data_IF_791624042156
#
_entry.id   IF_791624042156
#
_cell.length_a   1.000
_cell.length_b   1.000
_cell.length_c   1.000
_cell.angle_alpha   90.00
_cell.angle_beta   90.00
_cell.angle_gamma   90.00
#
_symmetry.space_group_name_H-M   'P 1'
#
loop_
_entity.id
_entity.type
_entity.pdbx_description
1 polymer ?
#
# COMPACT_ATOMS: atom_id res chain seq x y z
N UNK A 1 -56.30 -31.79 -51.72
CA UNK A 1 -55.94 -32.87 -50.01
C UNK A 1 -54.77 -31.95 -49.27
N UNK A 2 -55.04 -31.19 -48.13
CA UNK A 2 -53.52 -30.28 -47.66
C UNK A 2 -52.29 -30.67 -46.92
N UNK A 3 -51.77 -30.61 -46.76
CA UNK A 3 -50.44 -30.06 -45.53
C UNK A 3 -49.18 -30.45 -46.53
N UNK A 4 -49.04 -28.92 -46.33
CA UNK A 4 -47.05 -28.18 -46.30
C UNK A 4 -47.08 -28.84 -44.55
N UNK A 5 -45.73 -29.20 -44.68
CA UNK A 5 -45.19 -29.49 -43.31
C UNK A 5 -44.08 -28.23 -43.60
N UNK A 6 -44.67 -27.55 -42.24
CA UNK A 6 -43.66 -25.55 -41.81
C UNK A 6 -42.71 -26.86 -40.77
N UNK A 7 -41.62 -27.39 -40.69
CA UNK A 7 -40.89 -27.43 -39.87
C UNK A 7 -40.73 -25.80 -39.03
N UNK A 8 -41.05 -25.66 -38.09
CA UNK A 8 -40.22 -24.36 -37.46
C UNK A 8 -39.27 -24.53 -36.83
N UNK A 9 -37.80 -24.43 -37.29
CA UNK A 9 -36.66 -24.26 -36.78
C UNK A 9 -36.65 -23.17 -35.74
N UNK A 10 -36.92 -23.73 -34.41
CA UNK A 10 -36.39 -22.71 -33.65
C UNK A 10 -34.94 -22.57 -33.33
N UNK A 11 -34.60 -21.40 -34.27
CA UNK A 11 -32.84 -21.37 -34.09
C UNK A 11 -33.11 -20.28 -32.18
N UNK A 12 -32.83 -21.32 -31.14
CA UNK A 12 -32.28 -21.08 -29.97
C UNK A 12 -31.04 -20.26 -29.98
N UNK A 13 -31.29 -18.88 -29.91
CA UNK A 13 -30.40 -17.78 -29.91
C UNK A 13 -29.94 -18.13 -28.61
N UNK A 14 -29.11 -18.70 -27.77
CA UNK A 14 -28.17 -18.92 -26.43
C UNK A 14 -28.05 -17.49 -26.87
N UNK A 15 -28.88 -16.77 -25.86
CA UNK A 15 -28.43 -15.28 -25.25
C UNK A 15 -27.24 -15.87 -23.63
N UNK A 16 -25.93 -15.85 -24.42
CA UNK A 16 -24.30 -15.67 -23.51
C UNK A 16 -24.77 -14.55 -22.55
N UNK A 17 -25.15 -14.61 -21.55
CA UNK A 17 -25.43 -13.28 -20.25
C UNK A 17 -23.78 -13.28 -20.09
N UNK A 18 -23.65 -12.50 -20.71
CA UNK A 18 -21.86 -12.03 -20.39
C UNK A 18 -22.39 -11.26 -18.88
N UNK A 19 -22.07 -11.72 -17.83
CA UNK A 19 -22.13 -12.01 -16.30
C UNK A 19 -21.31 -10.38 -16.43
N UNK A 20 -21.58 -9.37 -15.96
CA UNK A 20 -21.43 -8.05 -15.68
C UNK A 20 -19.98 -8.40 -14.55
N UNK A 21 -19.13 -8.12 -15.57
CA UNK A 21 -17.84 -8.19 -14.62
C UNK A 21 -17.68 -6.66 -13.73
N UNK A 22 -18.20 -7.05 -12.57
CA UNK A 22 -18.45 -5.65 -11.83
C UNK A 22 -16.48 -5.37 -10.77
N UNK A 23 -16.82 -6.34 -10.71
CA UNK A 23 -15.73 -6.25 -9.29
C UNK A 23 -14.14 -6.68 -9.97
N UNK A 24 -13.05 -5.82 -9.53
CA UNK A 24 -11.81 -6.34 -10.38
C UNK A 24 -10.32 -6.82 -9.07
N UNK A 25 -9.99 -7.57 -8.77
CA UNK A 25 -9.06 -7.92 -7.44
C UNK A 25 -7.86 -7.22 -7.52
N UNK A 26 -7.92 -6.20 -6.57
CA UNK A 26 -6.50 -5.65 -6.75
C UNK A 26 -5.64 -6.69 -5.76
N UNK A 27 -6.05 -6.66 -4.52
CA UNK A 27 -4.94 -7.76 -3.45
C UNK A 27 -5.66 -9.26 -3.00
N UNK A 28 -5.06 -9.74 -2.51
CA UNK A 28 -5.31 -11.45 -2.08
C UNK A 28 -4.72 -11.65 -1.16
N UNK A 29 -4.59 -11.49 0.54
CA UNK A 29 -4.26 -12.25 1.26
C UNK A 29 -4.85 -13.68 1.45
N UNK A 30 -4.24 -14.65 1.79
CA UNK A 30 -4.84 -15.75 2.13
C UNK A 30 -5.30 -16.58 1.00
N UNK A 31 -5.94 -17.59 1.17
CA UNK A 31 -7.02 -18.31 0.09
C UNK A 31 -8.17 -18.13 -0.21
N UNK A 32 -8.50 -17.95 -0.77
CA UNK A 32 -9.96 -17.68 -1.70
C UNK A 32 -10.00 -18.32 -2.96
N UNK A 33 -11.00 -19.24 -2.87
CA UNK A 33 -11.71 -19.75 -3.89
C UNK A 33 -12.79 -18.89 -4.78
N UNK A 34 -13.21 -18.82 -6.08
CA UNK A 34 -14.48 -18.43 -6.33
C UNK A 34 -15.50 -19.64 -6.98
N UNK A 35 -16.82 -19.61 -6.75
CA UNK A 35 -17.42 -21.19 -6.87
C UNK A 35 -17.50 -21.07 -8.90
N UNK A 36 -17.63 -20.19 -9.46
CA UNK A 36 -17.72 -20.40 -10.95
C UNK A 36 -16.44 -21.00 -11.71
N UNK A 37 -15.40 -21.12 -11.16
CA UNK A 37 -13.89 -21.03 -11.94
C UNK A 37 -13.58 -22.52 -11.16
N UNK A 38 -14.00 -22.79 -9.85
CA UNK A 38 -12.84 -23.04 -8.97
C UNK A 38 -11.84 -22.90 -8.70
N UNK A 39 -11.34 -21.58 -9.12
CA UNK A 39 -9.99 -21.48 -9.04
C UNK A 39 -9.85 -20.04 -7.86
N UNK A 40 -8.79 -20.28 -7.36
CA UNK A 40 -8.15 -19.66 -6.62
C UNK A 40 -8.04 -18.19 -7.09
N UNK A 41 -8.84 -16.94 -6.50
CA UNK A 41 -8.59 -15.36 -6.56
C UNK A 41 -7.22 -15.26 -6.39
N UNK A 42 -7.06 -14.51 -7.70
CA UNK A 42 -5.37 -14.14 -8.10
C UNK A 42 -5.73 -12.00 -8.37
N UNK A 43 -4.85 -11.67 -8.26
CA UNK A 43 -4.73 -10.25 -8.68
C UNK A 43 -5.11 -9.83 -9.92
N UNK A 44 -5.85 -9.00 -10.25
CA UNK A 44 -6.67 -8.79 -11.83
C UNK A 44 -7.76 -9.92 -12.05
N UNK A 45 -8.20 -10.41 -11.12
CA UNK A 45 -8.92 -11.85 -11.68
C UNK A 45 -10.48 -10.93 -11.92
N UNK A 46 -11.46 -10.71 -12.17
CA UNK A 46 -12.65 -10.45 -12.54
C UNK A 46 -13.84 -10.95 -11.81
N UNK A 47 -14.67 -10.41 -11.76
CA UNK A 47 -16.07 -11.91 -11.33
C UNK A 47 -17.14 -10.71 -11.13
N UNK A 48 -18.13 -10.87 -10.99
CA UNK A 48 -19.57 -10.49 -11.18
C UNK A 48 -20.01 -10.37 -9.66
N UNK A 49 -21.09 -9.41 -9.17
CA UNK A 49 -21.46 -9.13 -7.93
C UNK A 49 -22.26 -10.28 -7.40
N UNK A 50 -22.56 -11.71 -7.92
CA UNK A 50 -23.20 -12.62 -7.51
C UNK A 50 -22.35 -13.79 -7.39
N UNK A 51 -21.11 -13.79 -7.70
CA UNK A 51 -19.70 -13.86 -7.76
C UNK A 51 -20.05 -14.85 -5.81
N UNK A 52 -19.73 -16.16 -5.83
CA UNK A 52 -19.94 -16.65 -4.32
C UNK A 52 -18.05 -17.54 -4.19
N UNK A 53 -17.69 -17.26 -2.91
CA UNK A 53 -16.25 -17.44 -2.49
C UNK A 53 -16.41 -18.30 -1.20
N UNK A 54 -15.18 -19.29 -1.27
CA UNK A 54 -14.99 -20.32 -0.48
C UNK A 54 -13.63 -20.00 0.12
N UNK A 55 -13.46 -19.83 1.21
CA UNK A 55 -12.49 -18.67 2.53
C UNK A 55 -11.10 -20.02 3.04
N UNK A 56 -10.58 -20.40 2.62
CA UNK A 56 -9.47 -21.62 2.79
C UNK A 56 -8.28 -20.95 4.08
N UNK A 57 -8.38 -20.29 4.64
CA UNK A 57 -7.72 -19.55 5.34
C UNK A 57 -8.19 -18.74 6.73
N UNK A 58 -7.70 -18.34 7.81
CA UNK A 58 -8.69 -17.72 8.38
C UNK A 58 -8.21 -16.15 8.37
N UNK A 59 -6.93 -15.32 7.67
CA UNK A 59 -6.98 -14.19 7.28
C UNK A 59 -7.01 -13.95 5.97
N UNK A 60 -7.87 -15.05 5.47
CA UNK A 60 -8.59 -14.70 3.91
C UNK A 60 -9.08 -13.34 3.41
N UNK A 61 -8.31 -12.50 2.77
CA UNK A 61 -9.11 -11.37 2.66
C UNK A 61 -8.65 -10.74 1.28
N UNK A 62 -9.22 -9.98 0.41
CA UNK A 62 -9.21 -9.55 -0.81
C UNK A 62 -9.72 -7.91 -0.57
N UNK A 63 -8.74 -7.20 -1.30
CA UNK A 63 -9.33 -6.00 -1.78
C UNK A 63 -9.48 -5.98 -3.28
N UNK A 64 -10.89 -5.65 -3.74
CA UNK A 64 -11.54 -5.34 -4.87
C UNK A 64 -11.87 -3.99 -5.07
N UNK A 65 -11.81 -3.87 -6.24
CA UNK A 65 -12.37 -2.29 -6.82
C UNK A 65 -13.43 -2.66 -7.77
N UNK A 66 -14.88 -1.99 -7.80
CA UNK A 66 -15.47 -1.70 -8.72
C UNK A 66 -15.28 -1.03 -9.62
N UNK A 67 -15.14 -1.72 -11.16
CA UNK A 67 -14.83 -1.00 -12.05
C UNK A 67 -15.66 -0.21 -12.61
N UNK A 68 -17.13 -0.03 -12.44
CA UNK A 68 -18.41 1.01 -13.03
C UNK A 68 -18.07 1.88 -11.91
N UNK A 69 -18.12 1.97 -10.53
CA UNK A 69 -17.95 3.54 -9.86
C UNK A 69 -16.45 3.73 -9.30
N UNK A 70 -15.45 2.60 -9.56
CA UNK A 70 -14.37 3.57 -8.73
C UNK A 70 -13.88 3.41 -7.54
N UNK A 71 -15.06 2.55 -6.83
CA UNK A 71 -14.63 2.55 -5.15
C UNK A 71 -14.51 0.91 -5.02
N UNK A 72 -13.63 1.08 -3.74
CA UNK A 72 -12.89 -0.39 -3.18
C UNK A 72 -13.59 -0.86 -2.21
N UNK A 73 -13.87 -1.75 -2.08
CA UNK A 73 -14.25 -2.60 -1.10
C UNK A 73 -13.49 -4.15 -0.86
N UNK A 74 -13.73 -4.16 0.92
CA UNK A 74 -12.83 -5.48 1.18
C UNK A 74 -13.62 -6.62 1.17
N UNK A 75 -13.44 -7.56 0.85
CA UNK A 75 -13.71 -8.78 0.42
C UNK A 75 -13.19 -10.14 1.78
N UNK A 76 -14.54 -10.37 2.37
CA UNK A 76 -14.02 -11.14 3.77
C UNK A 76 -15.16 -12.51 3.97
N UNK A 77 -14.67 -13.54 4.23
CA UNK A 77 -15.76 -14.56 4.86
C UNK A 77 -15.89 -14.28 6.51
N UNK A 78 -17.10 -14.67 6.42
CA UNK A 78 -17.40 -14.94 7.87
C UNK A 78 -16.78 -16.29 8.64
N UNK A 79 -16.46 -16.90 7.83
CA UNK A 79 -16.16 -18.28 8.54
C UNK A 79 -15.23 -18.90 7.80
N UNK A 80 -13.89 -19.55 7.73
CA UNK A 80 -13.00 -20.53 7.00
C UNK A 80 -13.84 -22.17 7.07
N UNK A 81 -13.78 -22.46 5.93
CA UNK A 81 -14.25 -23.57 5.32
C UNK A 81 -15.32 -24.23 4.84
N UNK A 82 -16.27 -23.25 5.43
CA UNK A 82 -17.59 -23.32 5.28
C UNK A 82 -17.87 -23.45 3.63
N UNK A 83 -18.95 -23.95 3.31
CA UNK A 83 -19.41 -23.74 1.33
C UNK A 83 -19.05 -22.57 1.08
N UNK A 84 -19.24 -22.05 -0.21
CA UNK A 84 -19.45 -21.07 -0.89
C UNK A 84 -20.48 -19.66 -0.70
N UNK A 85 -19.70 -18.68 0.12
CA UNK A 85 -20.43 -17.66 0.40
C UNK A 85 -20.77 -16.36 -0.37
N UNK A 86 -21.40 -16.29 -0.46
CA UNK A 86 -21.79 -14.46 -1.29
C UNK A 86 -20.49 -13.64 -0.32
N UNK A 87 -20.21 -12.64 -1.87
CA UNK A 87 -19.53 -11.65 -1.14
C UNK A 87 -19.92 -10.64 -0.57
N UNK A 88 -19.19 -10.64 0.68
CA UNK A 88 -19.34 -9.62 1.73
C UNK A 88 -18.38 -8.83 1.43
N UNK A 89 -18.46 -7.47 1.52
CA UNK A 89 -18.02 -6.03 0.59
C UNK A 89 -18.55 -4.88 2.01
N UNK A 90 -16.86 -4.87 2.29
CA UNK A 90 -17.00 -3.44 3.30
C UNK A 90 -16.12 -2.81 2.24
N UNK A 91 -17.09 -0.98 2.90
CA UNK A 91 -16.04 -0.12 2.17
C UNK A 91 -14.59 -0.22 2.81
N UNK A 92 -13.78 0.38 1.90
CA UNK A 92 -12.82 0.58 2.25
C UNK A 92 -12.77 1.98 2.93
N UNK A 93 -11.77 2.18 4.28
CA UNK A 93 -12.19 4.08 5.01
C UNK A 93 -11.22 4.73 3.92
N UNK A 94 -11.30 5.40 3.22
CA UNK A 94 -10.36 6.50 2.31
C UNK A 94 -10.21 7.74 3.05
N UNK A 95 -10.00 7.64 4.41
CA UNK A 95 -9.43 9.26 5.07
C UNK A 95 -8.07 9.55 5.41
N UNK A 96 -7.36 9.39 4.28
CA UNK A 96 -6.04 9.88 4.28
C UNK A 96 -5.78 11.43 4.40
N UNK A 97 -5.21 12.31 6.22
CA UNK A 97 -5.08 12.84 6.27
C UNK A 97 -4.20 14.11 4.71
N UNK A 98 -5.08 15.04 4.34
CA UNK A 98 -4.25 15.88 3.00
C UNK A 98 -3.53 16.96 3.51
N UNK A 99 -2.99 16.72 4.77
CA UNK A 99 -2.46 17.85 5.05
C UNK A 99 -1.22 17.36 5.56
N UNK A 100 -0.05 17.30 4.65
CA UNK A 100 1.46 17.41 5.26
C UNK A 100 1.90 19.22 5.82
N UNK A 101 1.52 19.44 7.03
CA UNK A 101 1.44 20.22 7.92
C UNK A 101 2.91 19.92 8.09
N UNK A 102 3.86 20.86 7.74
CA UNK A 102 5.19 20.78 7.99
C UNK A 102 5.87 19.98 9.43
N UNK A 103 6.15 19.63 9.33
CA UNK A 103 7.45 18.79 11.03
C UNK A 103 7.66 20.02 11.56
N UNK A 104 7.03 20.58 11.81
CA UNK A 104 7.42 21.64 12.97
C UNK A 104 8.01 21.72 14.25
N UNK A 105 7.55 20.44 15.20
CA UNK A 105 7.80 20.40 16.20
C UNK A 105 7.60 18.26 16.41
N UNK A 106 8.35 18.81 17.68
CA UNK A 106 8.49 16.44 18.05
C UNK A 106 7.30 15.71 17.85
N UNK A 107 6.41 16.49 18.07
CA UNK A 107 4.92 15.50 17.97
C UNK A 107 4.34 15.32 16.46
N UNK A 108 5.07 16.12 15.27
CA UNK A 108 4.38 16.08 13.93
C UNK A 108 5.45 15.29 13.43
N UNK A 109 6.54 15.06 14.13
CA UNK A 109 7.41 14.05 13.67
C UNK A 109 6.95 12.48 14.49
N UNK A 110 7.09 12.75 15.44
CA UNK A 110 6.39 10.99 16.08
C UNK A 110 4.84 10.62 15.28
N UNK A 111 4.09 11.49 15.41
CA UNK A 111 2.80 11.15 14.25
C UNK A 111 3.12 10.78 13.03
N UNK A 112 4.42 11.47 12.09
CA UNK A 112 4.60 11.66 11.21
C UNK A 112 5.05 9.67 10.97
N UNK A 113 6.11 9.42 11.80
CA UNK A 113 6.50 8.31 11.19
C UNK A 113 6.20 7.33 12.74
N UNK A 114 5.43 6.88 12.49
CA UNK A 114 4.89 5.70 13.33
C UNK A 114 4.24 4.75 13.18
N UNK A 115 4.53 3.55 13.38
CA UNK A 115 3.68 2.00 12.84
C UNK A 115 4.62 1.35 11.87
N UNK A 116 3.70 0.58 11.27
CA UNK A 116 3.94 0.27 9.81
C UNK A 116 4.06 1.64 9.27
N UNK A 117 5.44 2.01 8.51
CA UNK A 117 5.68 3.23 7.63
C UNK A 117 6.12 2.84 6.46
N UNK A 118 5.68 3.20 5.12
CA UNK A 118 6.00 2.46 3.77
C UNK A 118 6.32 3.68 2.89
N UNK A 119 7.81 3.19 2.49
CA UNK A 119 8.71 3.80 1.79
C UNK A 119 8.95 3.54 -0.04
N UNK A 120 8.10 4.24 -0.86
CA UNK A 120 8.18 3.69 -2.27
C UNK A 120 8.88 4.03 -2.82
N UNK A 121 9.58 3.57 -4.08
CA UNK A 121 10.46 3.86 -5.32
C UNK A 121 12.03 3.98 -4.48
N UNK A 122 12.43 3.18 -3.24
CA UNK A 122 13.18 3.16 -2.31
C UNK A 122 13.71 4.36 -1.58
N UNK A 123 13.20 5.36 -1.73
CA UNK A 123 13.47 7.07 -1.13
C UNK A 123 12.67 7.69 -1.16
N UNK A 124 12.50 8.40 0.49
CA UNK A 124 11.22 9.44 0.98
C UNK A 124 12.70 11.02 1.77
N UNK A 125 11.70 11.68 1.24
CA UNK A 125 11.71 13.08 0.91
C UNK A 125 10.96 13.65 1.90
N UNK A 126 11.19 14.10 3.13
CA UNK A 126 10.50 14.41 3.96
C UNK A 126 11.53 16.11 4.59
N UNK A 127 10.35 17.26 3.99
CA UNK A 127 10.62 18.65 4.45
C UNK A 127 10.47 18.82 6.00
N UNK A 128 11.22 19.32 6.41
CA UNK A 128 11.75 19.44 7.86
C UNK A 128 11.81 21.21 8.31
N UNK A 129 10.85 21.28 9.12
CA UNK A 129 11.17 22.99 9.75
C UNK A 129 13.10 23.04 10.14
N UNK A 130 13.53 23.74 9.78
CA UNK A 130 14.83 24.11 9.45
C UNK A 130 15.41 25.21 10.76
N UNK A 131 14.17 26.00 11.32
CA UNK A 131 14.55 26.26 12.46
C UNK A 131 13.96 25.98 13.53
N UNK A 132 13.38 24.49 13.68
CA UNK A 132 12.82 23.61 14.78
C UNK A 132 13.98 22.33 15.03
N UNK A 133 14.35 22.14 13.38
CA UNK A 133 15.48 20.70 13.51
C UNK A 133 16.58 21.61 12.78
N UNK A 134 17.50 22.29 12.89
CA UNK A 134 18.89 22.87 12.33
C UNK A 134 19.66 21.43 11.26
N UNK A 135 19.66 21.41 10.34
CA UNK A 135 20.33 20.35 9.43
C UNK A 135 21.52 20.37 9.11
N UNK A 136 22.98 20.59 10.08
CA UNK A 136 24.43 20.43 9.01
C UNK A 136 25.31 19.63 10.13
N UNK A 137 26.63 20.18 10.05
CA UNK A 137 27.57 19.30 10.50
C UNK A 137 27.06 18.25 12.11
N UNK A 138 26.91 19.50 12.74
CA UNK A 138 26.71 18.94 14.00
C UNK A 138 25.82 19.09 14.67
N UNK A 139 24.19 19.32 13.69
CA UNK A 139 22.55 18.91 13.70
C UNK A 139 22.36 17.86 12.72
N UNK A 140 21.95 16.37 13.55
CA UNK A 140 21.31 16.04 12.27
C UNK A 140 20.58 14.86 12.63
N UNK A 141 19.59 14.18 11.62
CA UNK A 141 18.78 13.19 12.25
C UNK A 141 19.80 11.82 11.66
N UNK A 142 19.42 10.66 12.66
CA UNK A 142 20.07 9.26 12.48
C UNK A 142 19.10 8.33 12.83
N UNK A 143 18.66 7.21 11.73
CA UNK A 143 18.08 6.26 11.85
C UNK A 143 18.90 5.01 13.15
N UNK A 144 18.23 4.66 14.34
CA UNK A 144 18.92 3.21 15.10
C UNK A 144 17.96 2.40 15.20
N UNK A 145 18.38 0.91 14.35
CA UNK A 145 17.94 -0.02 14.78
C UNK A 145 19.02 -0.96 15.46
N UNK A 146 18.28 -2.34 15.84
CA UNK A 146 19.12 -3.40 15.89
C UNK A 146 19.08 -4.71 14.74
N UNK A 147 20.06 -4.87 14.53
CA UNK A 147 20.48 -6.66 13.48
C UNK A 147 21.30 -7.26 14.15
N UNK A 148 21.04 -8.34 14.40
CA UNK A 148 21.47 -9.56 15.02
C UNK A 148 21.73 -8.92 16.00
N UNK A 149 21.08 -8.91 16.94
CA UNK A 149 21.84 -7.87 18.49
C UNK A 149 22.42 -6.49 18.49
N UNK A 150 23.33 -6.09 17.62
CA UNK A 150 23.90 -5.34 17.35
C UNK A 150 22.91 -3.80 16.83
N UNK A 151 23.30 -2.73 18.01
CA UNK A 151 23.31 -1.97 17.22
C UNK A 151 23.51 -0.75 16.01
N UNK A 152 22.72 -0.67 15.39
CA UNK A 152 23.29 0.01 14.17
C UNK A 152 22.77 1.50 14.12
N UNK A 153 23.57 2.49 14.14
CA UNK A 153 23.41 3.74 13.90
C UNK A 153 23.76 4.19 12.07
N UNK A 154 22.21 4.87 11.51
CA UNK A 154 22.69 5.40 10.37
C UNK A 154 22.58 6.73 10.61
N UNK A 155 23.04 8.11 10.24
CA UNK A 155 23.39 8.96 9.88
C UNK A 155 22.65 9.27 8.65
N UNK A 156 21.40 10.10 8.66
CA UNK A 156 20.76 10.38 7.30
C UNK A 156 21.08 11.58 6.86
N UNK A 157 20.97 11.27 5.57
CA UNK A 157 21.20 12.40 4.58
C UNK A 157 20.11 13.73 4.46
N UNK A 158 21.12 15.05 4.00
CA UNK A 158 19.59 16.07 3.64
C UNK A 158 20.08 17.18 2.80
N UNK A 159 19.20 17.45 2.18
CA UNK A 159 19.41 18.90 1.48
C UNK A 159 18.50 19.81 1.50
N UNK A 160 19.21 20.90 2.14
CA UNK A 160 18.75 22.01 2.81
C UNK A 160 17.95 21.63 3.21
N UNK A 161 16.55 21.92 3.76
CA UNK A 161 15.16 21.35 4.84
C UNK A 161 14.93 20.47 4.49
N UNK A 162 15.34 19.05 3.58
CA UNK A 162 14.26 18.40 3.09
C UNK A 162 15.38 17.10 3.98
N UNK A 163 14.75 15.94 4.23
CA UNK A 163 15.53 15.01 5.17
C UNK A 163 15.41 14.11 3.69
N UNK A 164 16.66 13.51 4.30
CA UNK A 164 16.46 11.99 2.74
C UNK A 164 16.14 10.81 3.78
N UNK A 165 15.50 9.81 3.19
CA UNK A 165 15.96 8.23 3.68
C UNK A 165 15.99 7.18 2.52
N UNK A 166 16.97 6.80 2.35
CA UNK A 166 17.38 5.80 1.18
C UNK A 166 17.55 4.44 1.68
N UNK A 167 16.52 3.37 0.88
CA UNK A 167 16.45 2.54 1.37
C UNK A 167 18.00 1.39 1.15
N UNK A 168 18.76 1.74 0.41
CA UNK A 168 20.25 0.99 0.24
C UNK A 168 21.17 1.53 1.43
N UNK A 169 21.30 2.66 1.81
CA UNK A 169 21.90 3.31 2.79
C UNK A 169 21.57 2.75 3.87
N UNK A 170 20.21 2.71 4.90
CA UNK A 170 19.52 1.91 5.86
C UNK A 170 20.16 0.62 5.92
N UNK A 171 19.90 -0.17 4.45
CA UNK A 171 19.97 -1.51 4.76
C UNK A 171 21.44 -2.31 4.06
N UNK A 172 22.01 -1.80 4.47
CA UNK A 172 23.80 -2.22 4.34
C UNK A 172 24.31 -1.78 5.34
N UNK A 173 24.81 -3.28 5.92
CA UNK A 173 25.78 -3.09 7.19
C UNK A 173 27.25 -3.82 6.76
N UNK A 174 28.11 -2.64 7.06
CA UNK A 174 29.34 -3.81 6.15
C UNK A 174 29.60 -3.81 4.88
N UNK A 175 28.90 -2.55 4.13
CA UNK A 175 28.88 -2.88 2.85
C UNK A 175 27.96 -4.17 1.97
N UNK A 176 27.22 -5.00 2.83
CA UNK A 176 26.35 -5.81 2.51
C UNK A 176 24.83 -5.49 2.69
N UNK A 177 23.95 -5.72 2.04
CA UNK A 177 23.00 -5.78 1.70
C UNK A 177 22.20 -6.07 3.05
N UNK A 178 21.37 -6.06 3.72
CA UNK A 178 20.48 -6.73 4.91
C UNK A 178 19.25 -6.84 4.57
N UNK A 179 18.50 -7.96 5.04
CA UNK A 179 16.96 -7.83 4.98
C UNK A 179 15.95 -7.26 5.44
N UNK A 180 14.75 -6.62 5.07
CA UNK A 180 14.25 -5.80 6.30
C UNK A 180 13.56 -6.72 6.75
N UNK A 181 13.11 -7.44 6.91
CA UNK A 181 12.77 -8.67 8.39
C UNK A 181 13.66 -9.04 9.18
N UNK A 182 15.42 -8.82 9.08
CA UNK A 182 16.02 -9.45 10.06
C UNK A 182 16.28 -8.13 11.12
N UNK A 183 15.79 -6.80 10.87
CA UNK A 183 16.04 -5.51 11.79
C UNK A 183 14.41 -5.61 12.41
N UNK A 184 15.02 -4.64 13.75
CA UNK A 184 13.82 -4.28 14.51
C UNK A 184 13.15 -2.99 14.11
N UNK A 185 12.41 -2.40 15.18
CA UNK A 185 11.56 -1.45 14.68
C UNK A 185 12.70 0.06 14.43
N UNK A 186 13.06 1.22 13.99
CA UNK A 186 13.79 1.71 13.61
C UNK A 186 13.20 2.93 14.22
N UNK A 187 14.08 3.64 15.42
CA UNK A 187 13.96 4.99 15.91
C UNK A 187 14.79 6.19 15.07
N UNK A 188 14.09 7.10 14.43
CA UNK A 188 14.34 8.08 14.37
C UNK A 188 15.08 9.29 15.81
N UNK A 189 15.85 10.01 15.33
CA UNK A 189 16.43 10.90 15.78
C UNK A 189 17.32 11.49 15.86
N UNK A 190 17.32 12.99 16.70
CA UNK A 190 17.79 14.33 16.01
C UNK A 190 19.16 14.12 17.23
N UNK A 191 20.15 14.74 16.70
CA UNK A 191 21.37 14.80 17.44
C UNK A 191 21.35 16.05 17.37
N UNK A 192 21.91 16.62 18.92
CA UNK A 192 22.82 17.88 18.71
C UNK A 192 23.93 17.67 19.20
N UNK A 193 25.03 18.70 18.80
CA UNK A 193 26.32 18.69 19.45
C UNK A 193 26.48 19.55 20.75
N UNK A 194 26.95 19.19 21.54
CA UNK A 194 26.80 19.95 22.68
C UNK A 194 28.43 19.80 23.46
N UNK A 195 29.15 20.79 24.15
CA UNK A 195 30.34 20.74 25.00
C UNK A 195 31.02 19.80 24.55
N UNK A 196 31.64 19.60 23.17
CA UNK A 196 32.88 18.24 22.67
C UNK A 196 31.78 17.03 22.01
N UNK A 197 31.01 16.94 22.76
CA UNK A 197 30.25 15.58 22.81
C UNK A 197 28.65 15.78 21.89
N UNK A 198 28.04 14.52 21.70
CA UNK A 198 26.27 14.41 21.10
C UNK A 198 25.82 14.54 22.03
N UNK A 199 24.44 15.51 22.61
CA UNK A 199 23.19 15.21 23.09
C UNK A 199 22.18 14.35 22.20
N UNK A 200 21.65 13.78 22.87
CA UNK A 200 20.62 12.77 22.30
C UNK A 200 19.91 13.87 22.57
N UNK A 201 18.81 14.31 21.75
CA UNK A 201 18.12 15.58 22.18
C UNK A 201 16.72 15.05 23.09
N UNK A 202 15.74 14.00 21.73
CA UNK A 202 14.76 13.45 22.11
C UNK A 202 14.73 12.36 21.37
N UNK A 203 13.56 11.15 22.83
CA UNK A 203 13.54 10.00 22.02
C UNK A 203 12.38 10.44 20.67
N UNK A 204 12.74 9.68 19.38
CA UNK A 204 12.68 10.07 17.95
C UNK A 204 11.06 9.21 17.86
N UNK A 205 10.57 9.88 16.95
CA UNK A 205 9.18 8.27 16.54
C UNK A 205 9.77 6.72 16.17
N UNK A 206 9.18 6.38 16.11
CA UNK A 206 9.42 4.41 16.09
C UNK A 206 8.59 4.07 15.24
N UNK A 207 9.30 3.54 14.71
CA UNK A 207 8.40 2.96 12.86
C UNK A 207 8.91 1.76 12.27
N UNK A 208 8.60 0.91 11.61
CA UNK A 208 8.71 -0.66 11.44
C UNK A 208 8.46 0.10 9.09
N UNK A 209 10.00 0.17 8.45
CA UNK A 209 9.71 0.50 7.77
C UNK A 209 9.08 -0.32 6.78
N UNK A 210 8.62 0.01 5.52
CA UNK A 210 8.00 -1.04 4.74
C UNK A 210 8.33 -0.34 3.38
N UNK A 211 8.85 -1.40 2.85
CA UNK A 211 9.50 -1.80 1.49
C UNK A 211 8.44 -2.37 0.12
N UNK A 212 7.54 -2.29 -0.04
CA UNK A 212 6.32 -3.41 -0.62
C UNK A 212 7.48 -3.56 -2.22
N UNK A 213 7.29 -4.57 -2.77
CA UNK A 213 7.50 -5.31 -4.17
C UNK A 213 7.37 -4.37 -5.15
N UNK A 214 7.75 -3.66 -5.61
CA UNK A 214 7.40 -2.80 -6.53
C UNK A 214 6.81 -3.23 -8.22
N UNK A 215 6.94 -4.46 -8.10
CA UNK A 215 6.32 -5.06 -9.44
C UNK A 215 5.01 -5.63 -8.86
N UNK A 216 5.13 -5.74 -7.87
CA UNK A 216 3.39 -6.51 -7.36
C UNK A 216 2.81 -4.80 -7.06
N UNK A 217 3.13 -3.93 -6.59
CA UNK A 217 2.52 -2.54 -6.10
C UNK A 217 1.85 -2.21 -7.36
N UNK A 218 3.30 -1.98 -8.64
CA UNK A 218 3.05 -1.13 -9.71
C UNK A 218 1.47 -2.01 -10.58
N UNK A 219 1.87 -2.89 -10.49
CA UNK A 219 0.09 -3.44 -11.36
C UNK A 219 -0.93 -3.79 -10.13
N UNK A 220 -0.29 -3.52 -8.91
CA UNK A 220 -2.12 -3.40 -8.36
C UNK A 220 -2.32 -1.86 -8.68
N UNK A 221 -1.67 -1.19 -8.63
CA UNK A 221 -1.94 0.04 -9.02
C UNK A 221 -2.81 0.34 -9.98
N UNK A 222 -1.99 -0.35 -11.41
CA UNK A 222 -2.16 -0.39 -12.67
C UNK A 222 -3.91 -0.96 -12.90
N UNK A 223 -4.50 -1.85 -11.93
CA UNK A 223 -5.73 -2.17 -11.84
C UNK A 223 -6.54 -1.29 -11.61
N UNK A 224 -6.20 -0.12 -10.62
CA UNK A 224 -6.83 0.86 -10.17
C UNK A 224 -6.56 2.06 -10.58
N UNK A 225 -5.90 2.61 -11.56
CA UNK A 225 -5.55 3.50 -12.84
C UNK A 225 -6.61 2.53 -13.81
N UNK A 226 -6.73 2.07 -14.06
CA UNK A 226 -8.14 1.44 -15.45
C UNK A 226 -8.90 1.59 -15.00
N UNK A 227 -9.56 1.32 -13.45
CA UNK A 227 -10.56 1.19 -12.90
C UNK A 227 -11.22 2.42 -12.87
N UNK A 228 -10.24 3.53 -12.95
CA UNK A 228 -10.79 4.94 -12.51
C UNK A 228 -10.13 5.82 -13.65
N UNK A 229 -10.25 5.45 -14.76
CA UNK A 229 -9.84 6.16 -16.02
C UNK A 229 -10.95 7.59 -16.05
N UNK A 230 -10.06 8.37 -16.86
CA UNK A 230 -10.97 10.04 -16.36
C UNK A 230 -10.48 10.70 -14.97
N UNK A 231 -10.30 9.76 -14.08
CA UNK A 231 -10.17 10.63 -12.61
C UNK A 231 -8.60 11.76 -12.92
N UNK A 232 -8.56 12.78 -12.17
CA UNK A 232 -7.24 13.70 -12.09
C UNK A 232 -6.36 12.74 -11.40
N UNK A 233 -5.18 13.47 -11.67
CA UNK A 233 -3.40 12.08 -11.25
C UNK A 233 -3.39 12.14 -9.97
N UNK A 234 -4.28 13.66 -9.24
CA UNK A 234 -3.73 13.75 -7.57
C UNK A 234 -5.41 13.42 -7.49
N UNK A 235 -6.43 12.68 -7.63
CA UNK A 235 -7.40 12.09 -7.12
C UNK A 235 -7.01 10.18 -7.45
N UNK A 236 -5.99 10.05 -8.16
CA UNK A 236 -5.68 8.57 -8.55
C UNK A 236 -3.99 8.28 -7.43
N UNK A 237 -3.90 9.45 -7.10
CA UNK A 237 -1.97 9.58 -6.26
C UNK A 237 -3.12 9.03 -4.88
N UNK A 238 -4.00 10.14 -4.59
CA UNK A 238 -4.78 9.58 -3.11
C UNK A 238 -5.18 8.33 -3.43
N UNK A 239 -5.88 7.97 -4.03
CA UNK A 239 -6.58 6.93 -4.07
C UNK A 239 -5.70 5.52 -4.09
N UNK A 240 -4.84 5.82 -4.38
CA UNK A 240 -3.54 4.52 -4.65
C UNK A 240 -2.68 4.72 -2.99
N UNK A 241 -2.80 5.62 -2.88
CA UNK A 241 -1.83 5.80 -0.84
C UNK A 241 -3.43 5.66 -0.25
N UNK A 242 -4.34 5.99 -0.42
CA UNK A 242 -5.23 4.94 0.53
C UNK A 242 -5.54 3.55 0.49
N UNK A 243 -5.30 2.97 -0.72
CA UNK A 243 -5.00 1.49 -0.50
C UNK A 243 -3.51 1.32 -0.16
N UNK A 244 -2.71 1.84 -0.48
CA UNK A 244 -1.64 1.43 0.50
C UNK A 244 -1.32 1.37 1.99
N UNK A 245 -2.24 2.74 2.06
CA UNK A 245 -2.61 2.65 3.63
C UNK A 245 -3.05 1.43 4.07
N UNK A 246 -3.80 0.72 3.83
CA UNK A 246 -5.21 0.02 4.15
C UNK A 246 -4.14 -0.91 4.18
N UNK A 247 -3.13 -1.75 3.22
CA UNK A 247 -2.75 -3.04 2.83
C UNK A 247 -1.40 -2.87 3.61
N UNK A 248 -0.34 -1.94 3.48
CA UNK A 248 0.87 -2.41 3.47
C UNK A 248 1.42 -1.74 5.20
N UNK A 249 0.84 -0.17 5.02
CA UNK A 249 0.82 0.62 6.19
C UNK A 249 0.92 1.84 5.61
N UNK A 250 0.93 3.04 6.76
CA UNK A 250 0.62 4.47 6.44
C UNK A 250 2.00 5.14 5.61
N UNK A 251 1.34 6.06 4.66
CA UNK A 251 2.26 6.95 3.36
C UNK A 251 2.62 7.97 3.69
N UNK A 252 3.64 8.41 3.05
CA UNK A 252 3.99 9.63 2.70
C UNK A 252 2.93 10.36 1.06
N UNK A 253 2.06 11.16 1.41
CA UNK A 253 1.49 11.60 0.03
C UNK A 253 2.23 12.00 -1.17
N UNK A 254 3.04 12.86 -0.43
CA UNK A 254 4.13 13.15 -1.86
C UNK A 254 5.06 12.40 -2.23
N UNK A 255 5.91 11.32 -1.36
CA UNK A 255 5.94 10.14 -1.62
C UNK A 255 5.54 9.22 -2.64
N UNK A 256 4.15 9.22 -2.34
CA UNK A 256 3.03 8.39 -2.94
C UNK A 256 2.97 8.74 -4.84
N UNK A 257 2.77 10.78 -4.54
CA UNK A 257 2.53 11.31 -5.87
C UNK A 257 3.97 11.32 -6.88
N UNK A 258 4.92 11.34 -6.05
CA UNK A 258 6.34 11.42 -7.16
C UNK A 258 6.58 9.94 -7.33
N UNK A 259 6.11 8.67 -6.36
CA UNK A 259 6.18 7.85 -7.08
C UNK A 259 5.14 7.04 -8.21
N UNK A 260 4.09 7.55 -8.20
CA UNK A 260 2.83 7.67 -9.15
C UNK A 260 3.48 8.37 -10.48
N UNK A 261 3.91 9.63 -10.82
CA UNK A 261 5.02 9.97 -11.59
C UNK A 261 6.10 9.46 -12.39
N UNK A 262 6.66 8.50 -11.88
CA UNK A 262 7.55 7.96 -12.15
C UNK A 262 6.96 6.68 -12.80
N UNK A 263 5.79 6.40 -12.64
CA UNK A 263 5.27 5.19 -13.32
C UNK A 263 4.61 5.31 -13.98
N UNK A 264 3.74 6.01 -14.09
CA UNK A 264 2.43 6.66 -14.82
C UNK A 264 2.37 7.90 -15.63
#
# INVERSE_FOLDING_TARGET
MKKILLTFAILGMAFFQLNAQDYKVIHVNGSIVAESTQKALARGTAFGEKEKFQYKSNDARAVVINTKVGKRYILKGESVGVNYQRANLTPSAGNISSRAGGLNNRLDLSNHFDGKYVILGGELKVVINSAAFPMDKDNFFYIKYLYKGVSINKRLHFNMDTLIINKDSLLRVDGKPILNKDITEMQLIYAVKKDGGYTKSYISSSFYPIFPDEVVLKYEAEIMVDAMKGKSKEELAKAIASYISDVYGKVNNDNVLEWYNSNF
#
